data_IF_222094913115
#
_entry.id   IF_222094913115
#
_cell.length_a   1.000
_cell.length_b   1.000
_cell.length_c   1.000
_cell.angle_alpha   90.00
_cell.angle_beta   90.00
_cell.angle_gamma   90.00
#
_symmetry.space_group_name_H-M   'P 1'
#
loop_
_entity.id
_entity.type
_entity.pdbx_description
1 polymer ?
#
# COMPACT_ATOMS: atom_id res chain seq x y z
N UNK A 1 2.15 12.10 -1.85
CA UNK A 1 3.51 11.46 -1.12
C UNK A 1 4.32 12.56 -0.87
N UNK A 2 5.44 12.14 -0.16
CA UNK A 2 6.50 12.61 0.17
C UNK A 2 7.74 11.89 -0.01
N UNK A 3 8.95 12.40 -0.12
CA UNK A 3 10.22 12.21 0.58
C UNK A 3 10.61 11.87 1.80
N UNK A 4 10.70 10.72 2.68
CA UNK A 4 11.50 10.35 3.56
C UNK A 4 12.69 10.04 4.29
N UNK A 5 13.24 9.93 5.01
CA UNK A 5 14.84 9.49 5.79
C UNK A 5 14.76 7.81 4.96
N UNK A 6 15.80 7.41 4.46
CA UNK A 6 15.64 6.01 4.22
C UNK A 6 16.46 5.55 5.04
N UNK A 7 16.40 4.11 5.28
CA UNK A 7 17.21 3.04 6.14
C UNK A 7 18.64 3.33 5.21
N UNK A 8 20.01 3.68 6.47
CA UNK A 8 20.83 3.86 6.29
C UNK A 8 22.22 2.89 6.45
N UNK A 9 21.31 1.31 6.34
CA UNK A 9 22.43 0.40 6.61
C UNK A 9 22.57 -0.81 5.60
N UNK A 10 21.54 -0.66 4.66
CA UNK A 10 21.09 -2.24 4.18
C UNK A 10 21.55 -2.43 2.02
N UNK A 11 21.47 -0.79 1.94
CA UNK A 11 22.76 -0.48 0.46
C UNK A 11 22.78 0.27 0.37
N UNK A 12 24.09 0.77 -0.21
CA UNK A 12 24.72 1.91 -0.34
C UNK A 12 24.01 2.58 -1.05
N UNK A 13 23.03 2.79 -1.59
CA UNK A 13 22.01 3.73 -2.56
C UNK A 13 20.19 3.34 -2.04
N UNK A 14 19.44 4.37 -1.48
CA UNK A 14 18.53 4.25 -0.97
C UNK A 14 17.28 5.38 -1.12
N UNK A 15 16.39 5.18 -1.52
CA UNK A 15 15.32 6.47 -1.54
C UNK A 15 13.99 5.29 -1.16
N UNK A 16 13.52 7.09 -0.11
CA UNK A 16 12.16 6.20 1.04
C UNK A 16 11.20 7.13 0.25
N UNK A 17 10.01 6.85 0.40
CA UNK A 17 8.96 7.72 0.25
C UNK A 17 7.57 7.31 0.74
N UNK A 18 6.76 8.30 1.17
CA UNK A 18 5.62 7.95 2.33
C UNK A 18 4.35 8.43 1.16
N UNK A 19 3.29 7.47 1.38
CA UNK A 19 2.10 8.47 1.15
C UNK A 19 1.13 8.20 2.19
N UNK A 20 0.35 9.03 2.48
CA UNK A 20 -0.96 8.88 3.32
C UNK A 20 -2.30 9.64 2.97
N UNK A 21 -3.36 8.69 2.93
CA UNK A 21 -5.04 8.73 2.34
C UNK A 21 -5.36 9.39 3.58
N UNK A 22 -6.04 10.76 3.39
CA UNK A 22 -7.15 10.89 4.14
C UNK A 22 -8.32 11.30 3.53
N UNK A 23 -9.30 11.46 4.24
CA UNK A 23 -10.62 11.46 3.75
C UNK A 23 -11.81 12.20 5.00
N UNK A 24 -13.02 12.07 4.79
CA UNK A 24 -13.83 12.23 5.87
C UNK A 24 -14.83 11.05 6.20
N UNK A 25 -14.31 10.48 7.17
CA UNK A 25 -15.47 9.36 7.82
C UNK A 25 -16.88 9.97 9.23
N UNK A 26 -17.77 9.73 8.85
CA UNK A 26 -18.94 10.35 9.68
C UNK A 26 -18.81 12.23 10.04
N UNK A 27 -18.42 12.97 8.92
CA UNK A 27 -17.80 14.29 9.02
C UNK A 27 -16.57 14.45 9.62
N UNK A 28 -16.01 13.81 10.36
CA UNK A 28 -14.31 13.95 10.83
C UNK A 28 -13.44 13.32 9.48
N UNK A 29 -12.29 14.17 9.62
CA UNK A 29 -11.13 14.19 9.19
C UNK A 29 -10.58 12.84 9.46
N UNK A 30 -10.53 11.32 8.60
CA UNK A 30 -10.05 10.40 9.48
C UNK A 30 -9.04 9.81 8.59
N UNK A 31 -7.75 9.39 8.48
CA UNK A 31 -6.66 8.43 8.02
C UNK A 31 -7.41 7.10 7.15
N UNK A 32 -7.53 7.40 5.94
CA UNK A 32 -8.10 5.67 5.31
C UNK A 32 -6.70 4.72 5.29
N UNK A 33 -4.91 5.57 5.12
CA UNK A 33 -4.01 4.54 4.36
C UNK A 33 -3.21 4.99 4.62
N UNK A 34 -2.00 4.00 4.64
CA UNK A 34 -0.35 4.77 4.77
C UNK A 34 0.02 3.42 3.84
N UNK A 35 1.10 3.79 3.49
CA UNK A 35 2.02 3.10 2.34
C UNK A 35 3.66 3.86 2.60
N UNK A 36 4.74 2.63 2.44
CA UNK A 36 5.96 2.91 2.46
C UNK A 36 6.64 2.83 1.28
N UNK A 37 7.54 2.87 0.21
CA UNK A 37 7.98 2.37 -0.58
C UNK A 37 9.50 2.61 -0.83
N UNK A 38 10.46 1.87 -0.41
CA UNK A 38 12.15 1.39 -0.05
C UNK A 38 12.34 1.34 -1.88
N UNK A 39 13.03 2.01 -2.31
CA UNK A 39 13.92 1.34 -3.51
C UNK A 39 15.61 1.58 -2.81
N UNK A 40 16.08 -0.08 -2.94
CA UNK A 40 17.44 -0.40 -2.63
C UNK A 40 18.04 -0.51 -3.59
N UNK A 41 19.46 0.49 -3.61
CA UNK A 41 20.52 0.01 -4.84
C UNK A 41 21.99 -0.65 -4.65
N UNK A 42 22.22 -1.36 -4.91
CA UNK A 42 23.38 -2.29 -4.46
C UNK A 42 23.97 -2.52 -5.67
N UNK A 43 25.40 -2.32 -6.28
CA UNK A 43 26.17 -2.97 -7.61
C UNK A 43 26.38 -4.10 -7.06
N UNK A 44 26.87 -4.79 -6.08
CA UNK A 44 27.47 -6.03 -5.78
C UNK A 44 26.41 -6.79 -5.63
N UNK A 45 24.57 -6.63 -6.28
CA UNK A 45 24.18 -7.96 -5.98
C UNK A 45 23.66 -8.36 -4.64
N UNK A 46 23.28 -8.37 -4.22
CA UNK A 46 23.63 -9.04 -2.68
C UNK A 46 22.57 -10.25 -2.61
N UNK A 47 23.14 -11.21 -2.23
CA UNK A 47 22.38 -12.96 -2.04
C UNK A 47 20.69 -12.53 -1.61
N UNK A 48 19.77 -13.42 -3.00
CA UNK A 48 18.53 -13.20 -2.14
C UNK A 48 17.97 -11.79 -2.52
N UNK A 49 18.24 -10.85 -3.48
CA UNK A 49 17.92 -9.72 -4.34
C UNK A 49 17.76 -10.35 -5.79
N UNK A 50 18.82 -11.13 -6.05
CA UNK A 50 18.06 -11.31 -7.62
C UNK A 50 18.64 -10.36 -8.40
N UNK A 51 18.98 -9.15 -8.37
CA UNK A 51 19.65 -8.24 -8.86
C UNK A 51 20.03 -7.38 -8.01
N UNK A 52 20.73 -6.20 -8.80
CA UNK A 52 21.01 -4.99 -7.94
C UNK A 52 19.72 -3.89 -7.77
N UNK A 53 18.76 -4.26 -7.64
CA UNK A 53 17.78 -3.26 -6.98
C UNK A 53 16.80 -4.40 -6.08
N UNK A 54 16.26 -3.65 -5.53
CA UNK A 54 15.41 -4.45 -4.46
C UNK A 54 14.15 -3.45 -3.65
N UNK A 55 12.91 -3.41 -4.00
CA UNK A 55 12.21 -2.76 -3.44
C UNK A 55 11.92 -3.64 -2.21
N UNK A 56 11.33 -2.30 -0.98
CA UNK A 56 10.31 -3.11 -0.17
C UNK A 56 9.49 -2.01 -0.01
N UNK A 57 8.14 -2.64 0.18
CA UNK A 57 7.09 -2.37 0.25
C UNK A 57 6.15 -2.17 1.82
N UNK A 58 5.11 -1.50 2.33
CA UNK A 58 4.70 -1.23 3.43
C UNK A 58 3.12 -0.73 2.69
N UNK A 59 2.17 -0.93 2.97
CA UNK A 59 1.11 -0.25 3.31
C UNK A 59 0.12 -1.29 4.50
N UNK A 60 -1.27 0.21 5.32
CA UNK A 60 -1.97 -0.42 5.67
C UNK A 60 -3.05 0.44 5.75
N UNK A 61 -4.37 -0.02 5.80
CA UNK A 61 -5.18 0.73 6.29
C UNK A 61 -6.58 0.30 6.83
N UNK A 62 -7.09 1.05 8.00
CA UNK A 62 -8.54 0.61 8.30
C UNK A 62 -9.41 -0.17 7.86
N UNK A 63 -10.13 -1.53 8.09
CA UNK A 63 -10.53 -1.88 7.81
C UNK A 63 -12.21 -2.38 8.05
N UNK A 64 -13.19 -2.53 7.98
CA UNK A 64 -14.67 -2.58 8.43
C UNK A 64 -14.89 -4.19 8.63
N UNK A 65 -14.90 -4.00 9.98
CA UNK A 65 -15.34 -5.72 11.09
C UNK A 65 -16.00 -7.10 9.99
N UNK A 66 -17.01 -6.75 9.01
CA UNK A 66 -17.40 -7.43 8.42
C UNK A 66 -16.24 -8.46 6.80
N UNK A 67 -15.51 -7.51 6.55
CA UNK A 67 -14.46 -8.02 5.28
C UNK A 67 -13.25 -8.31 6.44
N UNK A 68 -13.14 -8.43 7.44
CA UNK A 68 -12.07 -8.69 8.54
C UNK A 68 -12.13 -10.06 8.31
N UNK A 69 -13.36 -10.28 8.49
CA UNK A 69 -13.89 -11.76 8.86
C UNK A 69 -14.11 -12.71 7.51
N UNK A 70 -13.70 -11.88 6.33
CA UNK A 70 -13.54 -12.59 5.19
C UNK A 70 -12.37 -13.37 5.09
N UNK A 71 -12.28 -14.83 4.75
CA UNK A 71 -10.99 -15.26 4.22
C UNK A 71 -10.28 -14.97 2.97
N UNK A 72 -10.73 -14.23 1.82
CA UNK A 72 -9.77 -14.36 0.97
C UNK A 72 -9.64 -13.05 0.98
N UNK A 73 -9.72 -12.14 1.73
CA UNK A 73 -9.14 -10.76 1.96
C UNK A 73 -8.14 -10.44 1.80
N UNK A 74 -7.12 -11.32 2.46
CA UNK A 74 -5.58 -11.73 2.12
C UNK A 74 -4.82 -11.76 0.57
N UNK A 75 -5.80 -12.65 0.25
CA UNK A 75 -5.21 -13.57 -1.35
C UNK A 75 -5.35 -12.06 -2.14
N UNK A 76 -6.55 -11.49 -2.53
CA UNK A 76 -7.28 -10.36 -2.83
C UNK A 76 -6.10 -9.14 -2.87
N UNK A 77 -5.85 -9.35 -1.54
CA UNK A 77 -4.52 -7.91 -1.33
C UNK A 77 -3.54 -8.09 -1.94
N UNK A 78 -2.96 -9.71 -1.43
CA UNK A 78 -1.53 -9.88 -2.66
C UNK A 78 -2.29 -9.56 -4.14
N UNK A 79 -3.50 -10.11 -4.84
CA UNK A 79 -3.26 -10.05 -6.30
C UNK A 79 -3.39 -8.47 -6.61
N UNK A 80 -3.52 -7.47 -6.05
CA UNK A 80 -4.29 -6.01 -5.82
C UNK A 80 -2.41 -5.42 -6.56
N UNK A 81 -1.24 -5.58 -5.76
CA UNK A 81 -0.28 -5.68 -6.03
C UNK A 81 0.35 -6.41 -7.12
N UNK A 82 0.15 -7.35 -7.62
CA UNK A 82 0.04 -7.69 -8.69
C UNK A 82 -0.14 -7.33 -9.91
N UNK A 83 -1.59 -7.27 -9.85
CA UNK A 83 -2.59 -5.94 -11.38
C UNK A 83 -1.54 -4.71 -10.95
N UNK A 84 -1.68 -4.61 -10.12
CA UNK A 84 -0.91 -2.49 -10.17
C UNK A 84 0.03 -2.73 -10.84
N UNK A 85 0.85 -4.17 -10.65
CA UNK A 85 2.28 -3.71 -10.91
C UNK A 85 2.33 -4.26 -12.56
N UNK A 86 1.51 -4.98 -12.74
CA UNK A 86 1.00 -5.25 -14.50
C UNK A 86 0.87 -4.37 -15.08
N UNK A 87 -0.02 -3.54 -14.42
CA UNK A 87 -0.76 -2.56 -15.07
C UNK A 87 -0.30 -1.60 -15.55
N UNK A 88 0.88 -1.23 -14.80
CA UNK A 88 1.82 -0.21 -15.30
C UNK A 88 3.05 -0.48 -16.01
N UNK A 89 2.89 -1.68 -16.52
CA UNK A 89 3.92 -2.23 -17.10
C UNK A 89 5.34 -2.01 -16.56
N UNK A 90 5.11 -2.33 -15.20
CA UNK A 90 6.83 -2.91 -14.11
C UNK A 90 6.82 -4.26 -14.24
N UNK A 91 7.96 -4.44 -14.91
CA UNK A 91 8.57 -5.32 -15.03
C UNK A 91 9.44 -5.79 -14.04
N UNK A 92 9.16 -7.11 -13.12
CA UNK A 92 10.09 -7.51 -12.03
C UNK A 92 10.51 -9.14 -12.22
N UNK A 93 11.22 -9.20 -10.96
CA UNK A 93 11.45 -11.04 -10.43
C UNK A 93 11.00 -11.08 -9.01
N UNK A 94 11.25 -12.16 -8.43
CA UNK A 94 11.45 -12.57 -7.02
C UNK A 94 10.37 -11.70 -6.25
N UNK A 95 9.24 -11.72 -6.59
CA UNK A 95 8.33 -10.57 -5.95
C UNK A 95 7.78 -11.98 -4.49
N UNK A 96 7.56 -11.35 -3.54
CA UNK A 96 7.56 -12.30 -2.07
C UNK A 96 6.93 -10.73 -1.53
N UNK A 97 6.12 -11.59 -0.10
CA UNK A 97 5.35 -10.87 0.70
C UNK A 97 4.03 -11.52 1.67
N UNK A 98 3.34 -10.86 2.70
CA UNK A 98 2.48 -10.80 3.50
C UNK A 98 1.48 -10.39 3.15
N UNK A 99 0.08 -10.54 2.89
CA UNK A 99 -0.85 -9.80 3.80
C UNK A 99 -1.09 -10.08 4.97
N UNK A 100 -1.72 -9.31 5.90
CA UNK A 100 -2.06 -9.67 7.04
C UNK A 100 -3.54 -9.10 7.99
N UNK A 101 -4.17 -9.52 7.78
CA UNK A 101 -5.63 -9.35 8.61
C UNK A 101 -5.77 -9.23 10.16
N UNK A 102 -5.63 -8.11 10.99
CA UNK A 102 -5.55 -7.39 11.96
C UNK A 102 -6.96 -7.98 12.66
N UNK A 103 -7.53 -8.45 13.12
CA UNK A 103 -9.52 -8.33 13.90
C UNK A 103 -9.29 -7.88 15.44
N UNK A 104 -9.62 -7.17 16.28
CA UNK A 104 -10.07 -6.69 17.02
C UNK A 104 -11.66 -6.72 17.55
N UNK A 105 -11.40 -7.21 19.28
CA UNK A 105 -13.02 -7.13 19.62
C UNK A 105 -12.79 -6.52 21.58
N UNK A 106 -13.43 -5.29 21.33
CA UNK A 106 -13.77 -4.47 22.56
C UNK A 106 -14.12 -5.35 23.57
N UNK A 107 -13.57 -5.37 24.95
CA UNK A 107 -14.15 -5.80 26.00
C UNK A 107 -14.21 -4.42 27.02
N UNK A 108 -14.90 -4.99 27.90
CA UNK A 108 -14.81 -3.65 29.49
C UNK A 108 -14.90 -2.43 28.77
N UNK A 109 -14.01 -1.85 29.21
CA UNK A 109 -13.97 -0.70 28.86
C UNK A 109 -13.66 0.10 27.50
N UNK A 110 -13.60 -1.05 26.90
CA UNK A 110 -13.29 -0.56 25.32
C UNK A 110 -14.97 -1.27 24.92
N UNK A 111 -15.82 -1.96 25.45
CA UNK A 111 -17.01 -2.53 24.46
C UNK A 111 -17.90 -1.37 23.67
N UNK A 112 -17.68 -0.02 24.57
CA UNK A 112 -18.37 1.19 23.27
C UNK A 112 -17.05 1.05 22.14
N UNK A 113 -16.33 0.77 21.58
CA UNK A 113 -15.82 0.97 20.64
C UNK A 113 -16.06 -0.03 19.65
N UNK A 114 -16.29 -1.27 19.99
CA UNK A 114 -16.65 -1.96 19.31
C UNK A 114 -15.77 -2.93 18.35
N UNK A 115 -15.84 -3.75 17.50
CA UNK A 115 -15.01 -4.52 16.63
C UNK A 115 -14.15 -3.79 15.67
N UNK A 116 -12.90 -4.06 15.86
CA UNK A 116 -12.45 -3.52 14.60
C UNK A 116 -11.52 -4.20 13.43
N UNK A 117 -11.11 -3.61 12.54
CA UNK A 117 -10.53 -4.75 11.40
C UNK A 117 -9.35 -3.81 11.22
N UNK A 118 -8.28 -4.08 10.53
CA UNK A 118 -7.26 -3.53 9.74
C UNK A 118 -6.71 -4.90 8.66
N UNK A 119 -5.97 -4.19 7.85
CA UNK A 119 -5.08 -5.04 6.30
C UNK A 119 -3.96 -4.12 6.52
N UNK A 120 -3.29 -5.12 6.80
CA UNK A 120 -1.77 -4.40 6.13
C UNK A 120 -0.67 -5.63 5.67
N UNK A 121 -0.51 -4.99 4.53
CA UNK A 121 0.54 -5.26 2.89
C UNK A 121 2.28 -5.19 3.02
N UNK A 122 2.84 -6.30 3.64
CA UNK A 122 4.14 -6.12 3.23
C UNK A 122 4.84 -6.63 2.72
N UNK A 123 5.44 -6.15 1.39
CA UNK A 123 5.95 -6.65 -0.05
C UNK A 123 7.33 -6.29 -0.70
N UNK A 124 8.16 -7.67 -0.99
CA UNK A 124 9.30 -6.99 -1.55
C UNK A 124 9.54 -7.51 -2.95
N UNK A 125 10.10 -7.31 -3.72
CA UNK A 125 10.32 -7.41 -5.56
C UNK A 125 11.85 -7.14 -6.04
N UNK A 126 12.05 -7.14 -6.99
CA UNK A 126 13.29 -7.03 -7.51
C UNK A 126 12.91 -6.53 -8.95
N UNK A 127 12.87 -4.98 -8.60
CA UNK A 127 12.63 -4.55 -10.60
C UNK A 127 14.09 -4.76 -11.57
N UNK A 128 13.16 -4.96 -12.99
CA UNK A 128 14.47 -5.18 -13.97
C UNK A 128 14.14 -3.79 -14.88
N UNK A 129 15.70 -3.30 -14.54
CA UNK A 129 15.93 -1.87 -14.92
C UNK A 129 15.96 -0.56 -13.96
N UNK A 130 16.29 -0.11 -14.25
CA UNK A 130 16.78 1.37 -13.86
C UNK A 130 15.41 2.35 -13.69
N UNK A 131 14.45 2.09 -14.13
CA UNK A 131 13.21 2.88 -14.56
C UNK A 131 12.43 2.58 -13.50
N UNK A 132 11.99 3.25 -12.06
CA UNK A 132 11.75 2.34 -11.12
C UNK A 132 10.03 3.67 -11.20
N UNK A 133 9.94 4.10 -11.75
CA UNK A 133 8.41 4.99 -12.25
C UNK A 133 7.23 4.19 -12.47
N UNK A 134 6.95 3.33 -12.75
CA UNK A 134 5.80 2.28 -12.88
C UNK A 134 6.19 1.52 -11.63
N UNK A 135 7.02 1.05 -10.50
CA UNK A 135 7.03 1.17 -9.31
C UNK A 135 6.29 1.52 -8.55
N UNK A 136 6.34 2.71 -8.59
CA UNK A 136 6.04 3.47 -7.58
C UNK A 136 4.66 3.84 -7.97
N UNK A 137 4.25 3.98 -9.28
CA UNK A 137 2.94 4.22 -9.81
C UNK A 137 1.81 2.71 -9.25
N UNK A 138 2.39 2.04 -9.17
CA UNK A 138 1.59 0.82 -9.14
C UNK A 138 1.53 0.53 -7.06
N UNK A 139 2.49 1.05 -7.01
CA UNK A 139 2.67 1.06 -4.90
C UNK A 139 1.86 2.27 -5.05
N UNK A 140 1.65 3.52 -5.52
CA UNK A 140 0.58 4.46 -5.25
C UNK A 140 -1.24 3.59 -5.39
N UNK A 141 -1.21 3.07 -6.43
CA UNK A 141 -2.59 2.70 -6.55
C UNK A 141 -2.58 1.66 -5.35
N UNK A 142 -2.02 0.30 -4.93
CA UNK A 142 -2.03 -0.34 -4.02
C UNK A 142 -2.70 0.45 -2.56
N UNK A 143 -1.90 1.47 -2.07
CA UNK A 143 -2.17 2.28 -1.01
C UNK A 143 -3.28 3.20 -1.25
N UNK A 144 -4.02 3.46 -2.32
CA UNK A 144 -5.24 3.92 -2.95
C UNK A 144 -6.50 2.64 -2.16
N UNK A 145 -6.34 1.36 -3.42
CA UNK A 145 -7.16 0.60 -2.74
C UNK A 145 -7.04 0.03 -1.62
N UNK A 146 -6.34 -0.22 -0.97
CA UNK A 146 -6.40 -0.57 0.55
C UNK A 146 -7.15 1.01 1.79
N UNK A 147 -7.07 1.59 1.24
CA UNK A 147 -7.71 2.88 1.48
C UNK A 147 -9.15 3.09 1.40
N UNK A 148 -9.58 2.14 0.41
CA UNK A 148 -11.26 1.97 0.09
C UNK A 148 -11.32 2.55 -1.26
N UNK A 149 -10.18 3.42 -1.99
CA UNK A 149 -10.38 4.21 -3.15
C UNK A 149 -10.83 3.45 -4.43
N UNK A 150 -11.34 3.82 -5.33
CA UNK A 150 -11.36 2.94 -6.40
C UNK A 150 -9.55 2.99 -7.26
N UNK A 151 -9.32 1.87 -8.04
CA UNK A 151 -8.15 1.70 -8.54
C UNK A 151 -8.22 3.08 -9.86
N UNK A 152 -7.43 4.18 -9.77
CA UNK A 152 -7.83 4.68 -11.00
C UNK A 152 -7.56 4.67 -12.70
N UNK A 153 -8.94 3.80 -13.06
CA UNK A 153 -9.57 3.88 -14.67
C UNK A 153 -8.88 4.87 -15.27
N UNK A 154 -8.15 4.63 -16.12
CA UNK A 154 -8.03 5.84 -17.05
C UNK A 154 -9.56 6.49 -18.03
N UNK A 155 -9.96 7.79 -17.32
CA UNK A 155 -11.28 8.52 -17.39
C UNK A 155 -12.09 8.99 -17.04
N UNK A 156 -12.21 8.33 -15.68
CA UNK A 156 -13.21 8.55 -14.59
C UNK A 156 -13.02 9.07 -13.86
N UNK A 157 -13.03 10.82 -13.88
CA UNK A 157 -13.03 11.58 -12.97
C UNK A 157 -14.46 11.53 -12.13
N UNK A 158 -13.96 11.83 -10.47
CA UNK A 158 -14.93 11.98 -9.50
C UNK A 158 -15.75 13.14 -9.93
N UNK A 159 -17.35 13.03 -9.83
CA UNK A 159 -17.79 14.56 -10.17
C UNK A 159 -18.03 14.71 -8.52
N UNK A 160 -17.51 15.77 -8.36
CA UNK A 160 -16.90 16.37 -6.98
C UNK A 160 -18.80 16.65 -6.35
N UNK A 161 -19.19 16.57 -5.37
CA UNK A 161 -20.78 16.52 -5.00
C UNK A 161 -21.36 18.04 -4.82
N UNK A 162 -21.82 18.64 -5.81
CA UNK A 162 -22.46 19.50 -5.61
C UNK A 162 -22.98 20.46 -4.69
N UNK A 163 -22.72 21.41 -4.12
CA UNK A 163 -23.11 22.03 -3.16
C UNK A 163 -24.32 23.01 -3.70
N UNK A 164 -25.23 22.56 -3.00
CA UNK A 164 -26.47 23.15 -3.57
C UNK A 164 -26.37 24.53 -2.22
N UNK A 165 -25.87 25.96 -2.96
CA UNK A 165 -25.60 26.86 -2.51
C UNK A 165 -27.65 27.25 -1.74
N UNK A 166 -27.58 27.39 -0.61
CA UNK A 166 -28.91 28.06 -0.20
C UNK A 166 -28.85 29.87 0.12
#
# INVERSE_FOLDING_TARGET
MTEIPSPTRIAPFSIALAADVSGTAHGVESDLGTGRFIALYDPEEPEGWGGPFRVVSFAQAPLEPEIGVDEFVADVTWSWLVDALESHGATYDHASGTATKIISRGYGDLAAQGDGAQLELRASWTPRGDDLTAHVRAWQDIVAMLAGLPPASDGVTLLAPRRLAK
#
